data_IF_628954147661
#
_entry.id   IF_628954147661
#
_cell.length_a   1.000
_cell.length_b   1.000
_cell.length_c   1.000
_cell.angle_alpha   90.00
_cell.angle_beta   90.00
_cell.angle_gamma   90.00
#
_symmetry.space_group_name_H-M   'P 1'
#
loop_
_entity.id
_entity.type
_entity.pdbx_description
1 polymer ?
#
# COMPACT_ATOMS: atom_id res chain seq x y z
N UNK A 1 -16.83 -52.62 -7.13
CA UNK A 1 -16.25 -52.08 -5.30
C UNK A 1 -15.43 -51.23 -6.12
N UNK A 2 -15.62 -49.96 -5.45
CA UNK A 2 -15.78 -48.27 -5.68
C UNK A 2 -13.99 -48.12 -5.47
N UNK A 3 -13.87 -47.39 -6.73
CA UNK A 3 -12.42 -46.66 -6.82
C UNK A 3 -13.14 -45.57 -5.63
N UNK A 4 -12.36 -45.15 -5.27
CA UNK A 4 -11.65 -43.59 -4.29
C UNK A 4 -10.77 -43.76 -3.54
N UNK A 5 -9.55 -43.03 -3.29
CA UNK A 5 -9.56 -41.71 -3.78
C UNK A 5 -8.15 -41.05 -3.50
N UNK A 6 -7.54 -40.79 -4.46
CA UNK A 6 -6.35 -39.52 -4.51
C UNK A 6 -6.98 -38.79 -3.13
N UNK A 7 -5.43 -38.48 -2.34
CA UNK A 7 -5.94 -37.21 -1.57
C UNK A 7 -5.89 -35.60 -2.19
N UNK A 8 -6.96 -35.11 -1.50
CA UNK A 8 -7.66 -33.61 -1.52
C UNK A 8 -6.44 -32.72 -2.21
N UNK A 9 -5.99 -32.74 -3.01
CA UNK A 9 -5.48 -30.58 -3.05
C UNK A 9 -5.95 -29.91 -2.25
N UNK A 10 -5.12 -29.41 -1.27
CA UNK A 10 -5.87 -28.62 -0.08
C UNK A 10 -5.88 -27.47 -1.01
N UNK A 11 -7.14 -27.50 -0.91
CA UNK A 11 -7.90 -25.83 -1.35
C UNK A 11 -6.81 -24.58 -0.92
N UNK A 12 -6.47 -23.92 -1.75
CA UNK A 12 -5.92 -22.87 -1.64
C UNK A 12 -7.09 -21.85 -1.55
N UNK A 13 -7.51 -21.76 -0.67
CA UNK A 13 -8.82 -20.40 -0.64
C UNK A 13 -10.19 -21.25 -0.34
N UNK A 14 -10.23 -21.31 1.13
CA UNK A 14 -11.11 -21.31 1.47
C UNK A 14 -11.10 -20.68 2.47
N UNK A 15 -12.02 -19.36 2.39
CA UNK A 15 -12.62 -18.16 3.40
C UNK A 15 -12.30 -16.56 2.76
N UNK A 16 -13.45 -15.65 2.40
CA UNK A 16 -13.67 -14.79 2.05
C UNK A 16 -12.88 -14.01 1.17
N UNK A 17 -13.46 -13.87 -0.03
CA UNK A 17 -13.70 -13.21 -1.96
C UNK A 17 -14.30 -12.23 -2.48
N UNK A 18 -14.70 -11.42 -1.69
CA UNK A 18 -14.93 -9.99 -2.37
C UNK A 18 -14.56 -9.10 -1.65
N UNK A 19 -14.27 -9.06 -0.13
CA UNK A 19 -13.57 -7.40 0.26
C UNK A 19 -11.95 -7.74 0.24
N UNK A 20 -11.21 -8.96 0.34
CA UNK A 20 -9.58 -9.27 0.34
C UNK A 20 -9.59 -8.75 -0.80
N UNK A 21 -9.73 -9.33 -1.95
CA UNK A 21 -9.10 -8.61 -3.17
C UNK A 21 -9.84 -7.30 -3.77
N UNK A 22 -10.82 -6.51 -3.39
CA UNK A 22 -11.22 -5.28 -3.59
C UNK A 22 -10.54 -4.64 -2.54
N UNK A 23 -9.98 -4.54 -1.63
CA UNK A 23 -8.54 -3.92 -0.49
C UNK A 23 -7.34 -3.83 -1.54
N UNK A 24 -7.19 -5.22 -1.80
CA UNK A 24 -5.63 -5.34 -2.64
C UNK A 24 -6.36 -4.39 -3.92
N UNK A 25 -7.13 -4.38 -4.57
CA UNK A 25 -7.33 -3.39 -5.49
C UNK A 25 -6.96 -2.01 -5.40
N UNK A 26 -8.12 -1.71 -4.07
CA UNK A 26 -7.80 -0.22 -3.78
C UNK A 26 -5.63 0.09 -3.46
N UNK A 27 -5.24 -0.84 -2.89
CA UNK A 27 -3.94 -0.74 -2.54
C UNK A 27 -3.06 -0.66 -3.74
N UNK A 28 -3.40 -1.24 -4.80
CA UNK A 28 -2.41 -1.36 -6.11
C UNK A 28 -2.83 0.28 -6.65
N UNK A 29 -4.32 0.82 -6.77
CA UNK A 29 -4.67 1.82 -7.27
C UNK A 29 -3.71 3.21 -6.63
N UNK A 30 -3.81 2.99 -4.68
CA UNK A 30 -3.24 3.46 -4.12
C UNK A 30 -1.82 3.86 -4.50
N UNK A 31 -0.73 2.65 -5.18
CA UNK A 31 0.59 2.69 -5.43
C UNK A 31 0.80 3.80 -6.41
N UNK A 32 -0.28 3.05 -7.56
CA UNK A 32 -0.46 3.98 -8.85
C UNK A 32 -0.50 5.48 -8.62
N UNK A 33 -1.39 6.02 -8.10
CA UNK A 33 -1.76 7.47 -7.97
C UNK A 33 -0.41 7.90 -7.40
N UNK A 34 0.32 7.31 -6.21
CA UNK A 34 1.49 7.92 -5.65
C UNK A 34 2.75 7.75 -6.06
N UNK A 35 2.31 7.07 -6.97
CA UNK A 35 3.55 7.15 -8.24
C UNK A 35 3.58 8.32 -9.30
N UNK A 36 1.76 8.39 -9.44
CA UNK A 36 2.14 9.34 -10.29
C UNK A 36 2.06 11.01 -9.97
N UNK A 37 1.58 10.84 -8.72
CA UNK A 37 2.00 12.51 -7.79
C UNK A 37 3.12 12.54 -7.74
N UNK A 38 4.12 11.50 -7.22
CA UNK A 38 5.54 11.35 -7.07
C UNK A 38 6.39 11.65 -8.93
N UNK A 39 5.85 11.28 -10.35
CA UNK A 39 6.32 11.59 -11.05
C UNK A 39 5.76 12.95 -11.56
N UNK A 40 4.68 13.24 -11.30
CA UNK A 40 3.85 14.91 -11.74
C UNK A 40 4.94 15.83 -11.07
N UNK A 41 5.66 15.67 -10.12
CA UNK A 41 6.06 16.85 -9.15
C UNK A 41 7.52 16.55 -9.57
N UNK A 42 7.97 15.85 -10.36
CA UNK A 42 9.43 15.60 -9.98
C UNK A 42 9.93 16.11 -12.16
N UNK A 43 8.71 15.92 -12.80
CA UNK A 43 9.00 15.77 -14.02
C UNK A 43 8.11 18.00 -14.28
N UNK A 44 7.31 18.38 -13.64
CA UNK A 44 6.72 19.60 -13.54
C UNK A 44 7.73 20.63 -12.82
N UNK A 45 8.39 21.50 -13.00
CA UNK A 45 8.79 22.33 -12.17
C UNK A 45 8.06 24.11 -11.51
N UNK A 46 6.91 23.47 -11.98
CA UNK A 46 5.68 25.08 -12.15
C UNK A 46 4.32 23.90 -11.14
N UNK A 47 4.04 23.39 -10.58
CA UNK A 47 3.14 22.61 -9.69
C UNK A 47 2.34 23.87 -9.44
N UNK A 48 0.97 23.66 -9.60
CA UNK A 48 0.19 24.97 -9.79
C UNK A 48 -0.65 25.02 -8.01
N UNK A 49 -1.14 25.89 -7.33
CA UNK A 49 -0.61 26.08 -5.75
C UNK A 49 -2.29 25.01 -5.53
N UNK A 50 -3.01 24.79 -6.40
CA UNK A 50 -4.55 23.84 -6.36
C UNK A 50 -3.51 22.55 -6.36
N UNK A 51 -2.60 21.72 -7.22
CA UNK A 51 -2.36 20.69 -7.00
C UNK A 51 -1.51 20.52 -6.04
N UNK A 52 -0.87 21.35 -5.33
CA UNK A 52 -0.53 20.90 -4.06
C UNK A 52 -1.41 20.74 -2.54
N UNK A 53 -2.03 21.51 -3.01
CA UNK A 53 -3.67 21.56 -2.18
C UNK A 53 -4.21 19.57 -2.49
N UNK A 54 -4.38 19.94 -3.62
CA UNK A 54 -4.78 18.69 -3.74
C UNK A 54 -3.98 17.45 -3.80
N UNK A 55 -2.60 17.26 -3.21
CA UNK A 55 -1.63 16.37 -3.07
C UNK A 55 -1.55 16.48 -1.62
N UNK A 56 -1.86 17.21 -0.70
CA UNK A 56 -2.26 17.53 0.64
C UNK A 56 -3.35 16.99 1.23
N UNK A 57 -4.65 16.56 0.56
CA UNK A 57 -5.99 15.96 0.51
C UNK A 57 -5.58 14.11 0.08
N UNK A 58 -5.00 14.10 -0.97
CA UNK A 58 -4.61 12.86 -1.18
C UNK A 58 -3.52 12.29 -0.07
N UNK A 59 -2.32 12.84 0.77
CA UNK A 59 -1.77 12.47 1.72
C UNK A 59 -2.71 12.45 3.03
N UNK A 60 -3.36 12.91 3.10
CA UNK A 60 -4.54 12.77 3.99
C UNK A 60 -5.61 11.28 4.08
N UNK A 61 -6.07 11.35 2.75
CA UNK A 61 -6.64 10.32 2.47
C UNK A 61 -5.70 9.05 2.77
N UNK A 62 -4.46 9.08 2.05
CA UNK A 62 -3.69 7.83 2.45
C UNK A 62 -3.47 7.33 4.24
N UNK A 63 -3.27 8.19 4.69
CA UNK A 63 -3.01 8.15 6.28
C UNK A 63 -4.55 7.66 6.46
N UNK A 64 -5.62 7.90 6.07
CA UNK A 64 -7.08 7.57 6.37
C UNK A 64 -6.98 5.55 6.19
N UNK A 65 -6.32 5.69 4.45
CA UNK A 65 -6.59 4.21 4.18
C UNK A 65 -5.79 3.33 4.88
N UNK A 66 -4.55 3.97 5.39
CA UNK A 66 -3.47 3.05 6.65
C UNK A 66 -4.40 1.83 7.95
N UNK A 67 -5.66 2.71 7.70
CA UNK A 67 -6.80 1.75 8.86
C UNK A 67 -7.14 0.31 7.80
N UNK A 68 -7.40 0.79 6.29
CA UNK A 68 -7.81 -0.46 5.83
C UNK A 68 -6.51 -1.34 6.07
N UNK A 69 -5.39 -1.10 5.38
CA UNK A 69 -4.22 -2.13 5.27
C UNK A 69 -3.77 -2.86 6.59
N UNK A 70 -4.06 -2.60 7.45
CA UNK A 70 -4.42 -2.78 9.06
C UNK A 70 -4.93 -4.20 8.85
N UNK A 71 -6.56 -3.80 8.52
CA UNK A 71 -7.33 -4.73 7.84
C UNK A 71 -6.64 -6.06 7.24
N UNK A 72 -6.07 -5.86 6.13
CA UNK A 72 -5.32 -6.55 5.24
C UNK A 72 -3.97 -7.20 6.15
N UNK A 73 -3.48 -6.55 6.77
CA UNK A 73 -2.53 -7.12 7.65
C UNK A 73 -2.89 -8.50 8.33
N UNK A 74 -3.75 -8.32 8.71
CA UNK A 74 -4.67 -9.39 9.75
C UNK A 74 -4.38 -10.96 9.00
N UNK A 75 -4.47 -10.59 8.07
CA UNK A 75 -4.51 -12.06 7.26
C UNK A 75 -3.68 -12.83 7.12
N UNK A 76 -2.04 -11.93 7.03
CA UNK A 76 -1.07 -12.57 7.53
C UNK A 76 -0.64 -13.14 8.51
N UNK A 77 0.25 -14.51 8.91
CA UNK A 77 1.10 -15.36 9.80
C UNK A 77 2.02 -14.26 10.56
N UNK A 78 2.26 -14.62 11.31
CA UNK A 78 3.69 -14.31 12.45
C UNK A 78 4.09 -14.83 11.43
N UNK A 79 5.75 -14.27 11.23
CA UNK A 79 6.17 -12.57 11.66
C UNK A 79 5.85 -11.75 10.34
N UNK A 80 4.93 -11.98 9.17
CA UNK A 80 4.67 -11.27 8.14
C UNK A 80 3.94 -9.94 8.89
N UNK A 81 2.19 -10.97 9.73
CA UNK A 81 1.43 -9.39 10.05
C UNK A 81 2.41 -8.42 11.10
N UNK A 82 3.45 -8.76 11.58
CA UNK A 82 3.95 -7.52 12.59
C UNK A 82 5.00 -6.51 11.21
N UNK A 83 5.59 -7.24 10.28
CA UNK A 83 6.17 -6.60 9.29
C UNK A 83 5.00 -5.71 8.48
N UNK A 84 4.03 -6.11 8.62
CA UNK A 84 3.22 -5.64 7.48
C UNK A 84 2.40 -4.57 8.58
N UNK A 85 1.80 -4.73 9.50
CA UNK A 85 1.65 -3.82 10.18
C UNK A 85 2.64 -2.42 10.62
N UNK A 86 3.87 -2.67 10.87
CA UNK A 86 5.19 -1.98 10.90
C UNK A 86 5.04 -0.88 9.58
N UNK A 87 4.98 -1.54 8.29
CA UNK A 87 4.95 -0.92 7.14
C UNK A 87 4.12 -0.38 7.17
N UNK A 88 2.92 -0.38 7.24
CA UNK A 88 1.26 0.69 7.20
C UNK A 88 1.56 1.74 8.50
N UNK A 89 1.90 1.36 9.27
CA UNK A 89 2.23 2.76 10.54
C UNK A 89 3.14 3.45 9.89
N UNK A 90 4.24 2.93 9.72
CA UNK A 90 5.61 3.91 8.76
C UNK A 90 5.05 4.56 7.98
N UNK A 91 4.22 4.05 6.48
CA UNK A 91 3.16 4.76 5.57
C UNK A 91 2.58 5.80 6.43
N UNK A 92 2.00 5.66 7.07
CA UNK A 92 1.17 6.99 8.03
C UNK A 92 1.79 7.94 8.04
N UNK A 93 2.30 7.71 9.37
CA UNK A 93 3.49 9.30 9.59
C UNK A 93 4.13 9.58 8.98
N UNK A 94 4.65 8.70 7.82
CA UNK A 94 5.74 9.43 6.54
C UNK A 94 4.45 10.16 6.14
N UNK A 95 3.23 9.76 5.28
CA UNK A 95 2.11 10.47 5.06
C UNK A 95 1.71 11.90 5.47
N UNK A 96 1.75 11.69 7.20
CA UNK A 96 1.14 13.10 7.65
C UNK A 96 2.61 14.08 7.85
N UNK A 97 3.80 13.30 7.79
CA UNK A 97 4.82 14.35 8.19
C UNK A 97 4.89 14.81 6.75
N UNK A 98 4.69 14.13 5.24
CA UNK A 98 4.97 14.88 4.16
C UNK A 98 3.64 16.13 4.23
N UNK A 99 2.37 16.29 4.93
CA UNK A 99 2.01 17.17 4.62
C UNK A 99 2.33 18.34 4.97
N UNK A 100 3.29 18.66 5.80
CA UNK A 100 3.68 19.82 5.77
C UNK A 100 4.79 20.27 4.44
N UNK A 101 5.91 19.24 4.09
CA UNK A 101 6.83 20.22 3.02
C UNK A 101 5.24 19.91 1.69
N UNK A 102 4.78 19.68 1.42
CA UNK A 102 3.63 19.97 0.29
C UNK A 102 3.01 21.47 0.77
N UNK A 103 2.45 21.19 1.60
CA UNK A 103 2.08 22.77 2.42
C UNK A 103 2.86 23.95 2.05
N UNK A 104 4.15 23.70 1.95
CA UNK A 104 5.22 24.69 2.01
C UNK A 104 5.65 24.92 0.39
N UNK A 105 5.09 24.09 -0.53
CA UNK A 105 5.63 23.83 -1.81
C UNK A 105 7.18 22.90 -1.54
N UNK A 106 7.55 22.51 -0.54
CA UNK A 106 9.22 22.07 -1.17
C UNK A 106 9.27 20.72 -1.59
N UNK A 107 9.52 20.99 -3.05
CA UNK A 107 9.66 20.13 -3.61
C UNK A 107 10.36 19.28 -3.20
N UNK A 108 11.68 19.16 -2.62
CA UNK A 108 13.10 18.54 -2.68
C UNK A 108 12.77 17.45 -1.38
N UNK A 109 11.57 17.83 -0.14
CA UNK A 109 11.47 17.86 0.84
C UNK A 109 10.28 16.72 0.56
N UNK A 110 9.16 16.96 -0.19
CA UNK A 110 8.51 16.28 -0.50
C UNK A 110 8.50 14.86 -1.51
N UNK A 111 9.83 14.89 -2.71
CA UNK A 111 10.26 13.97 -3.32
C UNK A 111 11.01 12.66 -2.68
N UNK A 112 11.50 13.52 -1.39
CA UNK A 112 12.14 12.55 -0.67
C UNK A 112 11.46 11.69 0.42
N UNK A 113 10.22 12.13 0.72
CA UNK A 113 8.89 11.31 1.54
C UNK A 113 8.13 10.31 0.64
N UNK A 114 8.26 11.31 -0.93
CA UNK A 114 7.03 10.18 -1.56
C UNK A 114 7.73 8.89 -2.00
N UNK A 115 9.46 8.78 -2.21
CA UNK A 115 10.43 8.19 -2.61
C UNK A 115 9.90 6.95 -1.14
N UNK A 116 10.57 7.16 0.08
CA UNK A 116 10.09 6.40 1.31
C UNK A 116 9.23 6.02 1.55
N UNK A 117 7.70 6.37 0.95
CA UNK A 117 6.77 6.12 1.20
C UNK A 117 6.14 4.93 0.08
N UNK A 118 6.78 5.81 -1.34
CA UNK A 118 6.67 4.42 -2.30
C UNK A 118 7.86 3.13 -2.42
N UNK A 119 8.33 3.26 -1.65
CA UNK A 119 8.88 1.94 -1.44
C UNK A 119 8.72 1.04 0.04
N UNK A 120 7.86 1.69 0.89
CA UNK A 120 7.39 0.96 1.72
C UNK A 120 6.00 0.06 1.48
N UNK A 121 5.30 0.77 0.45
CA UNK A 121 4.34 0.31 -0.34
C UNK A 121 4.43 -0.93 -1.23
N UNK A 122 5.79 -0.74 -2.00
CA UNK A 122 6.37 -2.13 -2.89
C UNK A 122 6.61 -2.96 -1.69
N UNK A 123 7.14 -2.38 -0.52
CA UNK A 123 7.68 -4.38 0.55
C UNK A 123 6.19 -4.24 1.25
N UNK A 124 5.25 -3.99 1.26
CA UNK A 124 4.12 -4.06 1.33
C UNK A 124 3.05 -5.49 0.66
N UNK A 125 3.13 -4.97 -0.74
CA UNK A 125 2.53 -5.45 -1.87
C UNK A 125 3.67 -7.06 -1.93
N UNK A 126 4.69 -6.79 -1.69
CA UNK A 126 5.59 -8.04 -1.77
C UNK A 126 5.36 -9.13 -0.63
N UNK A 127 5.03 -8.62 0.56
CA UNK A 127 4.36 -9.95 1.36
C UNK A 127 3.64 -10.67 1.29
N UNK A 128 2.28 -10.13 -0.21
CA UNK A 128 1.46 -11.06 -0.52
C UNK A 128 1.93 -11.68 -1.65
N UNK A 129 3.15 -11.80 -2.78
CA UNK A 129 4.12 -12.48 -3.18
C UNK A 129 5.01 -13.59 -2.94
N UNK A 130 5.35 -13.08 -1.79
CA UNK A 130 5.86 -13.90 -0.90
C UNK A 130 5.14 -15.91 -0.38
N UNK A 131 4.69 -16.12 -1.27
CA UNK A 131 3.92 -16.96 -1.30
C UNK A 131 4.67 -18.10 -1.59
N UNK A 132 5.10 -19.01 -0.26
CA UNK A 132 6.13 -20.36 -0.80
C UNK A 132 4.89 -21.67 -2.15
N UNK A 133 6.08 -21.03 -2.84
CA UNK A 133 5.92 -22.48 -3.86
C UNK A 133 5.97 -23.57 -3.28
N UNK A 134 5.56 -24.31 -2.26
CA UNK A 134 5.68 -25.46 -2.13
C UNK A 134 4.12 -26.17 -2.83
N UNK A 135 4.26 -26.62 -3.90
CA UNK A 135 4.02 -27.78 -4.79
C UNK A 135 4.41 -29.05 -4.79
#
# INVERSE_FOLDING_TARGET
>A
MQTCRSPAFAAVGEGNLPDEAYAFLKLIQLQKDWAAIGKTVREREDVAGDEWQNVQLYLRKMYQQGEELKGMAKGFAEPKRAQALALVEAVRAEARAADKPAGARDRDAFLAAQRSIEAKIGEFVDLFQDVPDEL
#
